data_IF_150157592668
#
_entry.id   IF_150157592668
#
_cell.length_a   1.000
_cell.length_b   1.000
_cell.length_c   1.000
_cell.angle_alpha   90.00
_cell.angle_beta   90.00
_cell.angle_gamma   90.00
#
_symmetry.space_group_name_H-M   'P 1'
#
loop_
_entity.id
_entity.type
_entity.pdbx_description
1 polymer ?
#
# COMPACT_ATOMS: atom_id res chain seq x y z
N UNK A 1 -35.00 -13.01 -11.89
CA UNK A 1 -34.03 -12.20 -11.37
C UNK A 1 -34.27 -10.34 -11.32
N UNK A 2 -33.61 -10.19 -9.96
CA UNK A 2 -34.40 -8.72 -9.55
C UNK A 2 -33.74 -7.42 -10.58
N UNK A 3 -34.72 -6.91 -10.71
CA UNK A 3 -34.47 -5.76 -11.80
C UNK A 3 -32.72 -4.76 -11.63
N UNK A 4 -32.03 -4.64 -12.43
CA UNK A 4 -31.06 -3.51 -12.63
C UNK A 4 -31.21 -2.46 -11.66
N UNK A 5 -30.67 -1.63 -10.59
CA UNK A 5 -30.61 -0.35 -10.44
C UNK A 5 -29.49 0.36 -10.95
N UNK A 6 -30.09 1.67 -11.63
CA UNK A 6 -29.92 2.46 -11.86
C UNK A 6 -28.89 3.29 -11.01
N UNK A 7 -27.03 3.59 -11.42
CA UNK A 7 -26.85 4.53 -10.45
C UNK A 7 -26.32 5.77 -11.46
N UNK A 8 -27.04 6.97 -11.35
CA UNK A 8 -26.46 8.58 -12.15
C UNK A 8 -25.21 9.20 -10.79
N UNK A 9 -24.85 9.44 -11.65
CA UNK A 9 -23.14 10.38 -11.07
C UNK A 9 -23.28 11.78 -11.61
N UNK A 10 -22.71 12.22 -11.62
CA UNK A 10 -22.26 13.55 -12.01
C UNK A 10 -20.35 13.62 -12.63
N UNK A 11 -20.12 13.82 -13.38
CA UNK A 11 -18.94 14.26 -13.61
C UNK A 11 -18.47 14.88 -14.31
N UNK A 12 -17.03 15.39 -14.18
CA UNK A 12 -16.41 16.88 -14.97
C UNK A 12 -16.94 15.89 -16.41
N UNK A 13 -17.02 17.25 -17.66
CA UNK A 13 -16.70 17.04 -18.95
C UNK A 13 -15.18 15.77 -19.23
N UNK A 14 -14.10 16.33 -18.78
CA UNK A 14 -13.29 15.69 -19.20
C UNK A 14 -12.79 14.47 -18.60
N UNK A 15 -13.52 13.86 -17.30
CA UNK A 15 -13.47 12.74 -17.23
C UNK A 15 -14.87 11.84 -17.72
N UNK A 16 -15.80 12.53 -18.50
CA UNK A 16 -17.05 11.60 -19.21
C UNK A 16 -16.10 11.93 -20.62
N UNK A 17 -15.34 12.24 -21.41
CA UNK A 17 -15.18 12.11 -22.83
C UNK A 17 -13.91 10.93 -22.36
N UNK A 18 -12.90 11.18 -21.28
CA UNK A 18 -12.15 10.08 -20.47
C UNK A 18 -12.60 8.55 -20.87
N UNK A 19 -13.82 8.68 -20.04
CA UNK A 19 -14.73 7.49 -19.86
C UNK A 19 -15.10 6.61 -20.94
N UNK A 20 -15.72 7.45 -22.40
CA UNK A 20 -16.12 7.36 -23.50
C UNK A 20 -15.22 6.54 -24.52
N UNK A 21 -13.69 7.38 -24.82
CA UNK A 21 -12.73 7.02 -25.11
C UNK A 21 -12.25 5.60 -24.72
N UNK A 22 -11.83 5.18 -23.30
CA UNK A 22 -11.99 3.74 -22.79
C UNK A 22 -12.76 2.58 -23.37
N UNK A 23 -14.10 3.23 -22.75
CA UNK A 23 -14.87 1.90 -23.44
C UNK A 23 -14.52 1.84 -25.20
N UNK A 24 -14.86 3.03 -26.01
CA UNK A 24 -14.46 2.60 -27.02
C UNK A 24 -12.98 1.93 -27.29
N UNK A 25 -12.13 1.92 -26.95
CA UNK A 25 -10.99 1.44 -27.23
C UNK A 25 -11.16 -0.03 -26.80
N UNK A 26 -12.05 -0.54 -25.49
CA UNK A 26 -12.57 -1.48 -25.09
C UNK A 26 -13.43 -2.59 -26.15
N UNK A 27 -14.27 -1.92 -27.03
CA UNK A 27 -14.88 -2.04 -28.13
C UNK A 27 -16.70 -1.99 -27.02
N UNK A 28 -16.94 -1.29 -26.01
CA UNK A 28 -18.11 -1.67 -25.12
C UNK A 28 -18.94 -0.51 -25.02
N UNK A 29 -20.34 -0.68 -24.79
CA UNK A 29 -21.03 0.38 -24.60
C UNK A 29 -20.45 0.82 -22.64
N UNK A 30 -20.45 2.53 -23.01
CA UNK A 30 -20.09 2.90 -21.78
C UNK A 30 -20.91 2.23 -20.39
N UNK A 31 -21.98 2.17 -20.58
CA UNK A 31 -22.99 1.33 -19.30
C UNK A 31 -21.94 -0.07 -19.02
N UNK A 32 -21.67 -0.68 -19.68
CA UNK A 32 -20.97 -2.11 -19.58
C UNK A 32 -19.69 -2.24 -18.95
N UNK A 33 -18.86 -0.80 -19.74
CA UNK A 33 -17.95 -0.55 -19.09
C UNK A 33 -17.46 -0.49 -17.60
N UNK A 34 -18.14 0.95 -17.06
CA UNK A 34 -18.61 1.57 -16.33
C UNK A 34 -18.95 0.08 -15.33
N UNK A 35 -19.44 -0.28 -15.44
CA UNK A 35 -20.19 -1.52 -14.82
C UNK A 35 -18.67 -3.26 -14.32
N UNK A 36 -18.52 -3.20 -15.44
CA UNK A 36 -17.13 -3.96 -15.46
C UNK A 36 -15.71 -3.11 -14.48
N UNK A 37 -15.76 -2.17 -14.37
CA UNK A 37 -14.84 -1.16 -13.71
C UNK A 37 -15.65 -1.16 -12.64
N UNK A 38 -17.16 -0.70 -12.32
CA UNK A 38 -17.25 -1.42 -10.55
C UNK A 38 -17.14 -2.35 -10.38
N UNK A 39 -17.33 -3.73 -10.66
CA UNK A 39 -17.00 -4.76 -10.58
C UNK A 39 -15.91 -4.99 -10.29
N UNK A 40 -14.83 -5.13 -10.88
CA UNK A 40 -13.20 -5.04 -10.71
C UNK A 40 -12.86 -3.66 -9.37
N UNK A 41 -13.14 -2.92 -9.39
CA UNK A 41 -12.48 -2.02 -8.05
C UNK A 41 -13.62 -2.76 -7.11
N UNK A 42 -14.85 -3.25 -7.02
CA UNK A 42 -15.61 -3.72 -5.35
C UNK A 42 -14.57 -5.01 -5.17
N UNK A 43 -13.85 -6.18 -6.25
CA UNK A 43 -13.51 -7.30 -5.89
C UNK A 43 -12.33 -7.33 -5.32
N UNK A 44 -11.73 -5.85 -6.22
CA UNK A 44 -10.30 -5.74 -5.41
C UNK A 44 -10.08 -4.40 -4.41
N UNK A 45 -11.76 -4.37 -4.10
CA UNK A 45 -11.82 -3.70 -2.65
C UNK A 45 -11.90 -4.76 -1.85
N UNK A 46 -10.90 -4.95 -0.70
CA UNK A 46 -10.87 -5.32 0.39
C UNK A 46 -12.04 -5.03 0.94
N UNK A 47 -13.46 -5.63 1.35
CA UNK A 47 -14.19 -5.46 1.71
C UNK A 47 -14.04 -4.70 3.66
N UNK A 48 -13.96 -3.65 3.84
CA UNK A 48 -13.58 -3.13 5.10
C UNK A 48 -12.08 -2.77 6.14
N UNK A 49 -11.06 -3.88 4.87
CA UNK A 49 -9.91 -3.86 5.91
C UNK A 49 -9.09 -2.89 4.25
N UNK A 50 -9.52 -1.62 4.99
CA UNK A 50 -8.37 -0.76 4.04
C UNK A 50 -7.11 -0.88 3.97
N UNK A 51 -6.01 -0.05 3.10
CA UNK A 51 -4.89 0.02 3.25
C UNK A 51 -4.27 0.00 4.42
N UNK A 52 -4.91 0.52 5.37
CA UNK A 52 -4.54 0.49 6.59
C UNK A 52 -4.31 -0.96 7.46
N UNK A 53 -5.51 -1.96 7.30
CA UNK A 53 -5.12 -3.43 7.44
C UNK A 53 -4.00 -4.29 6.93
N UNK A 54 -3.71 -3.94 5.18
CA UNK A 54 -2.64 -4.24 5.02
C UNK A 54 -1.17 -3.51 5.59
N UNK A 55 -1.35 -2.46 5.46
CA UNK A 55 -0.08 -1.69 6.12
C UNK A 55 0.13 -1.89 7.71
N UNK A 56 -1.00 -2.47 8.72
CA UNK A 56 -0.76 -3.30 9.88
C UNK A 56 -0.54 -4.52 9.67
N UNK A 57 -0.61 -5.38 9.05
CA UNK A 57 0.22 -6.39 8.25
C UNK A 57 1.08 -6.51 8.24
N UNK A 58 1.52 -5.90 7.68
CA UNK A 58 2.78 -5.27 6.77
C UNK A 58 3.96 -4.54 7.53
N UNK A 59 3.82 -4.24 8.52
CA UNK A 59 4.03 -3.28 9.80
C UNK A 59 4.37 -4.54 10.94
N UNK A 60 3.18 -4.68 11.06
CA UNK A 60 3.62 -6.56 12.13
C UNK A 60 4.96 -7.44 12.04
N UNK A 61 5.01 -7.67 10.86
CA UNK A 61 5.78 -8.69 10.08
C UNK A 61 7.04 -7.79 9.71
N UNK A 62 7.05 -6.68 9.93
CA UNK A 62 8.51 -6.07 9.63
C UNK A 62 9.19 -5.21 11.13
N UNK A 63 8.31 -5.79 11.95
CA UNK A 63 8.48 -5.26 13.16
C UNK A 63 8.71 -6.96 13.62
N UNK A 64 8.34 -7.97 13.58
CA UNK A 64 8.72 -9.24 13.81
C UNK A 64 10.11 -9.57 13.07
N UNK A 65 10.23 -8.80 12.17
CA UNK A 65 11.52 -9.55 11.34
C UNK A 65 12.90 -8.48 11.90
N UNK A 66 12.63 -7.14 12.75
CA UNK A 66 13.49 -6.65 13.10
C UNK A 66 13.67 -6.98 14.45
N UNK A 67 13.25 -7.47 15.41
CA UNK A 67 13.40 -7.91 16.81
C UNK A 67 14.43 -9.24 16.20
N UNK A 68 13.30 -10.09 15.59
CA UNK A 68 14.44 -11.67 15.01
C UNK A 68 15.73 -11.22 14.98
N UNK A 69 15.82 -10.19 13.81
CA UNK A 69 17.79 -9.75 13.65
C UNK A 69 18.09 -9.33 14.67
N UNK A 70 17.91 -8.30 15.18
CA UNK A 70 18.54 -7.74 16.69
C UNK A 70 18.96 -8.86 17.68
N UNK A 71 17.55 -9.77 17.91
CA UNK A 71 18.09 -10.92 18.91
C UNK A 71 19.44 -11.70 18.40
N UNK A 72 19.22 -12.32 16.92
CA UNK A 72 20.22 -12.58 16.52
C UNK A 72 21.57 -12.47 16.40
N UNK A 73 21.88 -10.78 16.08
CA UNK A 73 22.73 -10.19 16.19
C UNK A 73 23.46 -10.16 17.47
N UNK A 74 22.83 -9.78 18.57
CA UNK A 74 22.79 -9.68 20.34
C UNK A 74 23.59 -11.00 20.86
N UNK A 75 23.10 -12.00 20.39
CA UNK A 75 23.71 -13.51 20.31
C UNK A 75 24.92 -14.00 19.71
N UNK A 76 25.21 -12.97 18.66
CA UNK A 76 26.27 -13.47 17.99
C UNK A 76 27.73 -13.45 18.85
N UNK A 77 28.83 -14.00 18.45
CA UNK A 77 29.99 -13.64 19.16
C UNK A 77 30.66 -12.74 18.59
N UNK A 78 30.79 -12.15 17.54
CA UNK A 78 31.31 -10.70 17.48
C UNK A 78 30.02 -9.51 17.58
N UNK A 79 30.58 -8.71 18.92
CA UNK A 79 29.60 -8.09 19.34
C UNK A 79 29.74 -6.90 18.85
N UNK A 80 30.39 -6.51 17.73
CA UNK A 80 30.77 -5.37 17.32
C UNK A 80 30.11 -5.48 16.01
N UNK A 81 29.71 -6.33 15.60
CA UNK A 81 28.77 -6.67 14.62
C UNK A 81 27.12 -5.84 14.43
N UNK A 82 26.47 -6.18 15.43
CA UNK A 82 25.26 -5.06 15.36
C UNK A 82 25.48 -3.72 15.16
N UNK A 83 26.54 -3.00 16.29
CA UNK A 83 27.04 -1.51 15.56
C UNK A 83 26.99 -1.02 13.95
N UNK A 84 27.70 -2.38 13.73
CA UNK A 84 28.41 -2.18 12.29
C UNK A 84 27.05 -2.37 11.04
N UNK A 85 26.20 -3.30 11.56
CA UNK A 85 24.74 -3.67 10.82
C UNK A 85 23.84 -2.31 10.97
N UNK A 86 23.67 -1.94 12.31
CA UNK A 86 22.92 -0.53 12.44
C UNK A 86 23.71 0.83 11.53
N UNK A 87 24.37 1.07 11.57
CA UNK A 87 25.66 2.22 10.94
C UNK A 87 25.01 2.01 9.28
N UNK A 88 25.59 0.70 8.89
CA UNK A 88 25.04 0.76 7.08
C UNK A 88 23.37 0.43 7.10
N UNK A 89 22.27 -0.17 7.56
CA UNK A 89 21.47 0.51 7.68
C UNK A 89 20.86 1.77 8.39
N UNK A 90 21.57 2.55 8.89
CA UNK A 90 21.13 4.32 8.55
C UNK A 90 21.70 4.93 7.26
N UNK A 91 23.14 4.36 7.05
CA UNK A 91 23.62 4.63 5.58
C UNK A 91 22.58 4.79 4.77
N UNK A 92 21.99 3.42 4.31
CA UNK A 92 20.90 2.82 3.32
C UNK A 92 19.77 3.58 3.14
N UNK A 93 19.25 4.01 4.80
CA UNK A 93 18.17 4.89 4.72
C UNK A 93 18.45 5.79 4.04
N UNK A 94 19.34 6.77 4.24
CA UNK A 94 19.83 8.19 3.89
C UNK A 94 20.08 8.39 2.44
N UNK A 95 20.73 7.24 1.85
CA UNK A 95 20.83 6.88 0.22
C UNK A 95 19.42 6.89 -0.72
N UNK A 96 18.51 5.56 -0.27
CA UNK A 96 17.00 5.40 -0.32
C UNK A 96 15.98 6.95 -0.16
N UNK A 97 16.48 7.96 0.62
CA UNK A 97 15.65 9.71 0.57
C UNK A 97 14.42 8.91 1.90
N UNK A 98 14.85 7.65 2.64
CA UNK A 98 13.96 7.26 3.71
C UNK A 98 14.70 7.40 4.86
N UNK A 99 13.73 8.96 5.15
CA UNK A 99 14.54 9.82 6.55
C UNK A 99 13.88 8.85 7.66
N UNK A 100 15.34 8.68 8.49
CA UNK A 100 15.14 8.09 9.54
C UNK A 100 14.31 8.46 10.51
N UNK A 101 13.35 8.42 10.74
CA UNK A 101 12.76 9.28 11.85
C UNK A 101 13.03 8.95 13.19
N UNK A 102 13.29 9.89 14.23
CA UNK A 102 14.26 9.87 15.17
C UNK A 102 12.89 9.21 16.34
N UNK A 103 13.58 7.97 16.75
CA UNK A 103 13.08 7.23 17.85
C UNK A 103 12.27 8.45 18.86
N UNK A 104 11.07 8.43 18.78
CA UNK A 104 10.21 9.18 19.63
C UNK A 104 10.63 8.20 20.93
N UNK A 105 11.24 8.58 22.00
CA UNK A 105 11.70 7.67 22.96
C UNK A 105 13.04 8.69 23.86
N UNK A 106 12.98 10.03 23.68
CA UNK A 106 13.65 10.47 24.76
C UNK A 106 13.14 11.80 25.27
N UNK A 107 11.78 11.59 26.15
CA UNK A 107 11.41 12.21 27.47
C UNK A 107 12.06 12.25 28.28
N UNK A 108 12.91 12.67 29.15
CA UNK A 108 13.80 13.07 30.39
C UNK A 108 13.71 14.14 30.52
#
# INVERSE_FOLDING_TARGET
MPRPISLQVYVSPELAEQVRAAAEADGLAVSEWLRSQLKKALANSPSGASDRGLLDKLYRQSLFAFVGLDALLSGHPDHTLRERAHTAWKARCKEAGMAVAPTKGAAK
#
